data_IF_010077152729
#
_entry.id   IF_010077152729
#
_cell.length_a   1.000
_cell.length_b   1.000
_cell.length_c   1.000
_cell.angle_alpha   90.00
_cell.angle_beta   90.00
_cell.angle_gamma   90.00
#
_symmetry.space_group_name_H-M   'P 1'
#
loop_
_entity.id
_entity.type
_entity.pdbx_description
1 polymer ?
#
# COMPACT_ATOMS: atom_id res chain seq x y z
N UNK A 1 -31.47 46.24 -5.02
CA UNK A 1 -30.88 44.90 -3.95
C UNK A 1 -30.24 44.03 -4.79
N UNK A 2 -28.85 43.57 -4.96
CA UNK A 2 -28.48 42.64 -5.60
C UNK A 2 -28.25 41.12 -4.75
N UNK A 3 -29.07 40.28 -5.11
CA UNK A 3 -29.49 39.21 -4.64
C UNK A 3 -28.07 38.36 -4.33
N UNK A 4 -27.33 38.20 -2.80
CA UNK A 4 -26.08 37.30 -2.84
C UNK A 4 -27.06 35.46 -3.15
N UNK A 5 -26.46 35.27 -4.45
CA UNK A 5 -26.71 33.54 -4.51
C UNK A 5 -25.62 33.24 -3.44
N UNK A 6 -26.58 32.44 -2.45
CA UNK A 6 -25.53 31.77 -1.52
C UNK A 6 -25.38 30.25 -2.92
N UNK A 7 -23.92 30.60 -2.23
CA UNK A 7 -23.13 29.50 -3.20
C UNK A 7 -23.57 28.05 -2.33
N UNK A 8 -24.31 27.18 -2.74
CA UNK A 8 -24.68 25.80 -2.04
C UNK A 8 -23.15 25.39 -2.02
N UNK A 9 -22.90 25.52 -0.84
CA UNK A 9 -21.75 24.00 -0.98
C UNK A 9 -21.30 23.12 -1.47
N UNK A 10 -20.97 23.20 -2.96
CA UNK A 10 -20.92 21.33 -3.45
C UNK A 10 -20.02 20.45 -2.61
N UNK A 11 -21.05 20.02 -1.56
CA UNK A 11 -20.87 18.87 -0.55
C UNK A 11 -20.85 18.31 -1.18
N UNK A 12 -20.01 17.85 -2.84
CA UNK A 12 -19.89 16.45 -3.58
C UNK A 12 -20.16 15.27 -2.41
N UNK A 13 -21.50 14.88 -2.53
CA UNK A 13 -21.50 13.55 -1.86
C UNK A 13 -20.20 12.44 -2.30
N UNK A 14 -19.22 12.51 -1.53
CA UNK A 14 -18.05 11.39 -1.74
C UNK A 14 -18.89 10.29 -2.22
N UNK A 15 -19.22 9.59 -3.48
CA UNK A 15 -19.66 8.37 -3.18
C UNK A 15 -18.69 7.65 -2.44
N UNK A 16 -19.23 6.69 -1.45
CA UNK A 16 -18.53 6.35 -0.27
C UNK A 16 -17.95 4.45 -0.99
N UNK A 17 -17.99 4.20 -2.44
CA UNK A 17 -18.08 2.94 -2.82
C UNK A 17 -16.02 2.82 -1.99
N UNK A 18 -15.65 3.47 -1.81
CA UNK A 18 -14.14 2.94 -0.42
C UNK A 18 -14.35 2.31 0.52
N UNK A 19 -15.83 3.13 1.03
CA UNK A 19 -15.62 2.53 2.72
C UNK A 19 -16.06 1.65 2.90
N UNK A 20 -16.25 0.79 1.72
CA UNK A 20 -16.55 -0.98 1.55
C UNK A 20 -15.35 -1.51 1.99
N UNK A 21 -14.25 -0.94 1.06
CA UNK A 21 -13.10 -1.51 1.56
C UNK A 21 -12.45 -1.45 3.07
N UNK A 22 -12.52 0.22 3.79
CA UNK A 22 -12.36 0.52 5.05
C UNK A 22 -12.92 -0.99 5.93
N UNK A 23 -14.30 -1.45 5.46
CA UNK A 23 -14.86 -2.22 6.77
C UNK A 23 -14.01 -3.64 6.48
N UNK A 24 -13.40 -3.88 5.42
CA UNK A 24 -12.18 -4.76 5.20
C UNK A 24 -11.42 -4.95 6.14
N UNK A 25 -10.80 -3.97 6.64
CA UNK A 25 -9.81 -3.72 7.69
C UNK A 25 -9.84 -4.34 8.98
N UNK A 26 -8.22 -5.55 8.94
CA UNK A 26 -8.71 -5.82 10.08
C UNK A 26 -6.97 -5.38 10.71
N UNK A 27 -7.19 -5.58 12.16
CA UNK A 27 -5.77 -5.04 12.67
C UNK A 27 -4.52 -6.94 12.32
N UNK A 28 -3.48 -6.15 11.46
CA UNK A 28 -2.26 -6.74 11.35
C UNK A 28 -1.87 -7.55 13.02
N UNK A 29 -2.12 -8.59 12.87
CA UNK A 29 -1.31 -9.53 14.14
C UNK A 29 -0.19 -10.30 13.96
N UNK A 30 0.93 -10.19 14.14
CA UNK A 30 2.49 -10.94 14.41
C UNK A 30 1.93 -12.55 13.74
N UNK A 31 0.88 -13.11 14.61
CA UNK A 31 0.71 -14.52 13.73
C UNK A 31 0.10 -14.63 12.73
N UNK A 32 -0.66 -13.59 12.09
CA UNK A 32 -1.31 -13.69 11.35
C UNK A 32 -1.08 -12.83 10.26
N UNK A 33 0.39 -12.74 10.54
CA UNK A 33 1.11 -11.10 9.52
C UNK A 33 0.47 -10.90 7.76
N UNK A 34 0.90 -12.26 7.44
CA UNK A 34 0.08 -12.95 5.71
C UNK A 34 -0.87 -12.67 5.42
N UNK A 35 -2.11 -12.74 6.33
CA UNK A 35 -3.45 -12.77 6.09
C UNK A 35 -3.95 -11.23 6.17
N UNK A 36 -3.58 -10.81 7.31
CA UNK A 36 -3.84 -9.22 7.62
C UNK A 36 -3.29 -8.27 6.56
N UNK A 37 -2.06 -8.53 5.96
CA UNK A 37 -1.07 -7.97 5.10
C UNK A 37 -2.37 -7.79 3.66
N UNK A 38 -3.24 -9.05 3.50
CA UNK A 38 -4.13 -8.79 2.32
C UNK A 38 -5.35 -7.72 2.58
N UNK A 39 -5.55 -8.42 3.69
CA UNK A 39 -7.06 -7.37 4.24
C UNK A 39 -6.40 -5.55 4.05
N UNK A 40 -5.14 -5.61 4.76
CA UNK A 40 -4.07 -4.08 4.83
C UNK A 40 -3.91 -3.91 3.24
N UNK A 41 -3.70 -4.34 2.48
CA UNK A 41 -2.97 -4.16 0.99
C UNK A 41 -4.65 -3.75 0.51
N UNK A 42 -5.62 -4.77 0.57
CA UNK A 42 -7.13 -4.35 -0.09
C UNK A 42 -7.67 -2.71 0.12
N UNK A 43 -7.29 -2.31 1.56
CA UNK A 43 -7.73 -0.72 1.87
C UNK A 43 -6.59 -0.16 1.14
N UNK A 44 -5.46 -0.19 0.98
CA UNK A 44 -4.22 0.64 0.51
C UNK A 44 -4.40 0.73 -0.92
N UNK A 45 -4.67 -0.72 -1.77
CA UNK A 45 -4.73 -0.68 -3.27
C UNK A 45 -6.60 0.05 -3.66
N UNK A 46 -7.34 -0.20 -2.44
CA UNK A 46 -8.58 0.65 -3.33
C UNK A 46 -8.34 1.61 -3.71
N UNK A 47 -8.24 2.26 -4.95
CA UNK A 47 -8.17 3.19 -5.64
C UNK A 47 -9.64 4.26 -5.89
N UNK A 48 -9.97 5.78 -5.48
CA UNK A 48 -10.81 6.37 -5.50
C UNK A 48 -11.48 6.26 -4.41
N UNK A 49 -10.92 7.10 -2.97
CA UNK A 49 -11.73 6.69 -1.68
C UNK A 49 -12.44 8.51 -2.09
N UNK A 50 -12.89 8.51 -3.25
CA UNK A 50 -13.85 9.76 -3.98
C UNK A 50 -13.05 11.20 -4.89
N UNK A 51 -12.05 10.51 -5.00
CA UNK A 51 -10.88 11.84 -5.58
C UNK A 51 -9.77 11.05 -6.73
N UNK A 52 -11.04 11.17 -8.23
CA UNK A 52 -9.93 11.06 -9.66
C UNK A 52 -8.79 11.43 -9.66
N UNK A 53 -8.51 12.79 -8.96
CA UNK A 53 -7.27 13.23 -9.36
C UNK A 53 -6.25 12.76 -8.75
N UNK A 54 -6.40 11.93 -7.69
CA UNK A 54 -4.92 11.01 -7.15
C UNK A 54 -4.48 10.24 -7.64
N UNK A 55 -4.72 9.71 -9.08
CA UNK A 55 -4.47 8.37 -9.84
C UNK A 55 -3.20 8.40 -9.78
N UNK A 56 -2.64 9.49 -10.44
CA UNK A 56 -0.66 9.98 -10.83
C UNK A 56 -0.67 10.27 -9.76
N UNK A 57 -0.79 10.75 -8.17
CA UNK A 57 -0.22 11.20 -7.37
C UNK A 57 0.24 10.10 -6.26
N UNK A 58 -0.13 9.02 -5.98
CA UNK A 58 0.40 8.17 -4.56
C UNK A 58 0.43 6.42 -5.42
N UNK A 59 1.17 5.95 -4.71
CA UNK A 59 1.76 4.69 -5.36
C UNK A 59 0.59 3.94 -5.50
N UNK A 60 0.87 2.66 -6.49
CA UNK A 60 0.12 1.82 -6.44
C UNK A 60 0.61 0.82 -5.97
N UNK A 61 -0.19 -0.15 -5.08
CA UNK A 61 0.01 -1.09 -4.19
C UNK A 61 -0.34 -2.26 -5.42
N UNK A 62 -1.08 -2.81 -6.29
CA UNK A 62 -1.38 -4.05 -6.60
C UNK A 62 -0.37 -5.22 -6.43
N UNK A 63 1.39 -4.78 -7.11
CA UNK A 63 2.05 -5.35 -7.04
C UNK A 63 3.13 -5.78 -5.84
N UNK A 64 3.12 -4.43 -5.21
CA UNK A 64 3.50 -3.96 -4.25
C UNK A 64 3.38 -4.82 -2.74
N UNK A 65 1.73 -4.88 -2.77
CA UNK A 65 0.79 -6.02 -1.41
C UNK A 65 0.79 -7.35 -1.64
N UNK A 66 0.86 -7.96 -3.32
CA UNK A 66 1.34 -9.26 -3.30
C UNK A 66 2.35 -9.77 -3.22
N UNK A 67 3.46 -8.85 -3.48
CA UNK A 67 4.84 -9.33 -2.63
C UNK A 67 5.04 -8.91 -1.43
N UNK A 68 4.81 -8.29 -0.23
CA UNK A 68 4.61 -8.32 0.60
C UNK A 68 3.99 -9.35 1.58
N UNK A 69 2.91 -9.97 0.97
CA UNK A 69 2.72 -11.43 1.39
C UNK A 69 3.17 -12.46 1.20
N UNK A 70 3.92 -12.60 0.32
CA UNK A 70 5.10 -13.36 0.16
C UNK A 70 6.05 -13.28 1.28
N UNK A 71 6.32 -12.24 0.99
CA UNK A 71 7.70 -12.09 2.16
C UNK A 71 7.23 -12.49 3.26
N UNK A 72 6.13 -11.97 3.89
CA UNK A 72 5.85 -12.59 5.45
C UNK A 72 5.51 -13.87 5.23
N UNK A 73 5.08 -14.60 4.22
CA UNK A 73 5.09 -16.18 4.26
C UNK A 73 5.91 -17.06 4.26
N UNK A 74 7.29 -16.17 3.86
CA UNK A 74 8.50 -16.69 3.40
C UNK A 74 9.62 -16.10 4.70
N UNK A 75 8.90 -15.36 5.82
CA UNK A 75 9.68 -15.30 7.37
C UNK A 75 10.58 -13.74 7.15
N UNK A 76 10.19 -13.18 5.91
CA UNK A 76 11.32 -12.16 5.66
C UNK A 76 11.16 -10.78 5.83
N UNK A 77 10.09 -10.79 6.56
CA UNK A 77 10.04 -9.43 7.34
C UNK A 77 10.15 -9.35 8.81
N UNK A 78 11.14 -8.48 9.54
CA UNK A 78 11.50 -8.65 10.64
C UNK A 78 10.84 -8.00 11.56
N UNK A 79 10.99 -8.26 12.77
CA UNK A 79 10.04 -7.97 14.16
C UNK A 79 9.97 -6.56 14.05
N UNK A 80 10.81 -5.44 14.20
CA UNK A 80 10.81 -4.09 14.02
C UNK A 80 9.73 -3.51 12.84
N UNK A 81 9.57 -4.54 11.61
CA UNK A 81 9.28 -4.04 10.11
C UNK A 81 7.63 -4.72 10.68
N UNK A 82 7.85 -6.20 10.72
CA UNK A 82 6.29 -6.54 11.29
C UNK A 82 5.55 -5.22 12.24
N UNK A 83 6.16 -4.72 13.70
CA UNK A 83 5.69 -3.78 14.60
C UNK A 83 5.16 -2.41 13.80
N UNK A 84 5.71 -1.83 12.85
CA UNK A 84 5.91 -0.83 12.10
C UNK A 84 4.10 -0.80 10.95
N UNK A 85 4.20 -2.13 10.60
CA UNK A 85 3.12 -2.59 9.88
C UNK A 85 2.09 -2.37 10.74
N UNK A 86 1.84 -3.15 11.52
CA UNK A 86 0.83 -3.38 12.49
C UNK A 86 0.59 -2.02 13.17
N UNK A 87 1.62 -1.24 13.70
CA UNK A 87 0.74 0.27 13.90
C UNK A 87 0.28 1.17 12.69
N UNK A 88 0.41 1.04 11.36
CA UNK A 88 0.05 1.47 10.22
C UNK A 88 -1.67 0.69 9.93
N UNK A 89 -1.15 -0.42 10.29
CA UNK A 89 -3.06 -0.62 10.24
C UNK A 89 -3.99 -0.79 11.11
N UNK A 90 -3.33 0.31 12.57
CA UNK A 90 -4.04 0.50 13.46
C UNK A 90 -4.57 2.15 13.47
N UNK A 91 -3.83 2.66 13.08
CA UNK A 91 -3.92 3.98 12.37
C UNK A 91 -5.32 4.13 11.82
N UNK A 92 -5.10 3.08 10.82
CA UNK A 92 -6.56 2.77 9.79
C UNK A 92 -7.57 2.38 10.07
N UNK A 93 -7.27 1.69 10.95
CA UNK A 93 -8.69 1.14 11.89
C UNK A 93 -9.48 1.80 13.03
N UNK A 94 -8.06 2.81 13.81
CA UNK A 94 -8.77 3.97 14.68
C UNK A 94 -9.52 4.86 13.82
N UNK A 95 -9.01 5.37 12.59
CA UNK A 95 -9.77 6.57 11.67
C UNK A 95 -11.30 5.94 11.12
N UNK A 96 -10.86 4.74 10.90
CA UNK A 96 -12.43 4.40 10.54
C UNK A 96 -13.49 3.84 11.65
N UNK A 97 -12.73 3.49 13.00
CA UNK A 97 -14.19 4.03 13.98
C UNK A 97 -14.35 5.18 14.21
N UNK A 98 -13.80 6.48 14.01
CA UNK A 98 -13.99 7.88 14.60
C UNK A 98 -14.84 8.37 13.65
N UNK A 99 -14.66 7.96 12.28
CA UNK A 99 -15.88 8.24 11.25
C UNK A 99 -16.99 7.27 11.31
N UNK A 100 -16.82 6.03 11.76
CA UNK A 100 -18.10 5.47 12.10
C UNK A 100 -18.86 6.16 13.33
N UNK A 101 -18.20 6.79 13.95
CA UNK A 101 -19.03 7.52 15.20
C UNK A 101 -19.09 9.12 14.81
N UNK A 102 -19.10 9.21 13.80
CA UNK A 102 -18.96 10.98 13.58
C UNK A 102 -17.92 11.89 13.84
N UNK A 103 -17.32 11.26 14.33
CA UNK A 103 -16.15 12.18 15.60
C UNK A 103 -15.13 12.67 13.94
N UNK A 104 -14.80 12.30 13.32
CA UNK A 104 -14.07 12.78 11.94
C UNK A 104 -14.81 12.81 10.92
N UNK A 105 -14.67 14.05 9.59
CA UNK A 105 -15.21 13.87 8.34
C UNK A 105 -14.09 13.26 7.28
N UNK A 106 -15.21 12.67 6.57
CA UNK A 106 -14.03 12.15 5.47
C UNK A 106 -13.18 13.10 4.46
N UNK A 107 -12.95 13.96 5.00
CA UNK A 107 -11.70 14.39 4.52
C UNK A 107 -10.55 14.69 5.39
N UNK A 108 -11.18 14.10 6.58
CA UNK A 108 -9.97 14.38 7.56
C UNK A 108 -9.59 12.47 7.96
N UNK A 109 -10.84 11.55 7.37
CA UNK A 109 -10.60 10.46 7.08
C UNK A 109 -9.32 10.03 6.10
N UNK A 110 -9.80 10.70 4.90
CA UNK A 110 -8.96 10.89 3.61
C UNK A 110 -7.47 11.04 3.88
N UNK A 111 -7.32 12.41 4.25
CA UNK A 111 -5.97 12.48 4.53
C UNK A 111 -5.37 11.59 5.72
N UNK A 112 -5.86 10.91 6.48
CA UNK A 112 -4.95 9.87 7.38
C UNK A 112 -4.46 8.73 6.19
N UNK A 113 -5.08 8.14 5.74
CA UNK A 113 -5.54 6.88 5.16
C UNK A 113 -4.21 7.56 3.98
N UNK A 114 -4.40 8.46 3.22
CA UNK A 114 -2.94 9.14 2.03
C UNK A 114 -1.54 8.77 2.98
N UNK A 115 -1.81 9.49 4.28
CA UNK A 115 -0.55 9.73 4.78
C UNK A 115 -0.05 8.02 5.27
N UNK A 116 -0.90 7.25 5.99
CA UNK A 116 -0.41 5.78 5.69
C UNK A 116 0.02 5.12 4.97
N UNK A 117 -1.25 5.60 3.52
CA UNK A 117 -0.49 4.94 2.37
C UNK A 117 0.66 5.22 1.81
N UNK A 118 1.09 6.55 1.52
CA UNK A 118 2.69 6.97 1.54
C UNK A 118 3.42 6.26 2.77
N UNK A 119 3.50 5.78 3.39
CA UNK A 119 4.53 5.73 4.60
C UNK A 119 4.68 3.91 4.50
N UNK A 120 3.57 3.56 4.19
CA UNK A 120 3.39 1.92 3.67
C UNK A 120 4.36 1.94 2.69
N UNK A 121 3.99 2.86 1.72
CA UNK A 121 4.85 2.10 0.38
C UNK A 121 6.50 2.09 0.66
N UNK A 122 7.09 3.59 1.36
CA UNK A 122 8.03 3.73 1.75
C UNK A 122 9.22 2.42 2.55
N UNK A 123 7.71 1.70 3.25
CA UNK A 123 8.34 0.94 4.61
C UNK A 123 8.26 -0.81 3.60
N UNK A 124 7.29 -0.73 2.31
CA UNK A 124 6.98 -2.07 1.47
C UNK A 124 8.48 -2.18 0.95
N UNK A 125 8.87 -0.84 0.10
CA UNK A 125 9.65 -0.71 -0.76
C UNK A 125 10.96 -1.29 0.05
N UNK A 126 11.26 -0.41 1.15
CA UNK A 126 12.15 -0.76 1.74
C UNK A 126 12.50 -2.09 2.40
N UNK A 127 11.70 -2.86 2.54
CA UNK A 127 11.41 -4.20 2.76
C UNK A 127 11.81 -5.24 1.26
N UNK A 128 11.53 -4.92 0.21
CA UNK A 128 11.79 -5.35 -1.26
C UNK A 128 13.44 -5.12 -1.23
N UNK A 129 13.77 -4.03 -1.08
CA UNK A 129 15.01 -3.59 -1.53
C UNK A 129 16.28 -4.46 -0.69
N UNK A 130 15.83 -4.43 0.23
CA UNK A 130 16.18 -5.66 1.43
C UNK A 130 16.43 -7.06 1.25
N UNK A 131 15.46 -7.37 0.76
CA UNK A 131 15.88 -8.91 0.31
C UNK A 131 16.29 -9.01 -1.31
N UNK A 132 15.55 -8.19 -1.96
CA UNK A 132 16.34 -8.22 -3.30
C UNK A 132 18.34 -8.03 -3.21
N UNK A 133 18.93 -7.22 -2.58
CA UNK A 133 20.00 -7.45 -1.85
C UNK A 133 20.67 -8.59 -1.15
N UNK A 134 19.93 -9.30 -0.49
CA UNK A 134 20.39 -10.90 0.40
C UNK A 134 19.85 -11.86 -1.00
N UNK A 135 19.17 -11.78 -1.49
CA UNK A 135 19.14 -12.68 -2.93
C UNK A 135 20.22 -12.76 -3.66
N UNK A 136 20.97 -11.39 -4.22
CA UNK A 136 21.85 -10.97 -4.96
C UNK A 136 23.32 -11.34 -4.31
N UNK A 137 23.12 -11.35 -2.63
CA UNK A 137 24.27 -12.41 -2.32
C UNK A 137 24.38 -13.53 -1.89
N UNK A 138 22.95 -14.22 -1.49
CA UNK A 138 22.93 -15.32 -1.66
C UNK A 138 23.14 -16.37 -2.51
N UNK A 139 22.60 -15.79 -3.68
CA UNK A 139 22.90 -16.29 -5.17
C UNK A 139 24.31 -16.19 -6.02
N UNK A 140 24.98 -15.43 -4.92
CA UNK A 140 26.95 -14.90 -5.43
C UNK A 140 26.39 -13.57 -6.97
N UNK A 141 25.08 -12.92 -7.17
CA UNK A 141 25.22 -11.95 -8.51
C UNK A 141 25.85 -11.11 -8.13
N UNK A 142 26.76 -10.60 -9.65
CA UNK A 142 27.48 -9.77 -9.23
C UNK A 142 27.51 -9.14 -10.72
N UNK A 143 28.65 -8.03 -10.93
CA UNK A 143 28.45 -7.52 -12.34
C UNK A 143 28.66 -8.62 -13.62
N UNK A 144 29.04 -9.46 -13.22
CA UNK A 144 29.69 -10.62 -14.17
C UNK A 144 28.29 -11.59 -14.34
N UNK A 145 27.37 -11.64 -13.62
CA UNK A 145 26.15 -12.31 -13.51
C UNK A 145 25.56 -11.46 -14.12
N UNK A 146 25.95 -10.47 -14.61
CA UNK A 146 24.96 -9.53 -15.67
C UNK A 146 25.58 -9.84 -17.04
N UNK A 147 26.65 -10.10 -17.09
CA UNK A 147 27.64 -10.39 -18.76
C UNK A 147 27.01 -11.52 -18.75
N UNK A 148 26.92 -12.65 -17.78
CA UNK A 148 26.74 -13.82 -18.13
C UNK A 148 25.21 -14.04 -18.91
N UNK A 149 24.01 -13.52 -18.04
CA UNK A 149 22.57 -13.44 -18.18
C UNK A 149 22.49 -12.77 -19.77
N UNK A 150 23.14 -11.36 -19.91
CA UNK A 150 23.31 -11.03 -21.54
C UNK A 150 23.62 -11.90 -22.42
N UNK A 151 24.57 -13.01 -22.34
CA UNK A 151 25.39 -13.70 -22.82
C UNK A 151 23.88 -14.86 -23.50
N UNK A 152 23.37 -15.51 -22.13
CA UNK A 152 22.39 -16.48 -22.69
C UNK A 152 21.33 -16.17 -23.29
N UNK A 153 20.88 -14.42 -22.88
CA UNK A 153 19.68 -14.29 -23.96
C UNK A 153 20.28 -13.87 -25.33
N UNK A 154 21.35 -13.56 -25.34
CA UNK A 154 22.04 -13.09 -26.76
C UNK A 154 21.90 -14.85 -27.58
N UNK A 155 22.11 -15.64 -27.35
CA UNK A 155 22.24 -17.45 -27.40
C UNK A 155 20.54 -17.72 -27.98
N UNK A 156 19.69 -17.08 -26.90
CA UNK A 156 18.40 -17.20 -27.30
C UNK A 156 17.80 -16.94 -28.34
N UNK A 157 18.26 -15.53 -28.43
CA UNK A 157 18.07 -14.71 -29.94
C UNK A 157 18.29 -15.04 -31.35
N UNK A 158 19.14 -15.81 -30.83
CA UNK A 158 20.06 -15.96 -32.28
C UNK A 158 19.86 -17.84 -32.51
N UNK A 159 18.91 -18.40 -31.62
CA UNK A 159 18.24 -19.61 -31.65
C UNK A 159 16.89 -19.79 -32.73
N UNK A 160 16.60 -18.90 -33.44
CA UNK A 160 16.16 -18.12 -34.62
C UNK A 160 16.55 -18.93 -35.86
#
# INVERSE_FOLDING_TARGET
MKTKVQEKSNERKLNNVSFEALRDIELLEERRLSWGLINFNSVLNHFNWGFYRDRNKYPDFHSLGSSMSDHARKGNIGKYQIYCLVKLSSIIYDARVLYENNLIDFTQLHSIVVRVRNDAHKRFKSIEKTQAKKELKNKKLNSDSLLILKAKLAILENED
#
